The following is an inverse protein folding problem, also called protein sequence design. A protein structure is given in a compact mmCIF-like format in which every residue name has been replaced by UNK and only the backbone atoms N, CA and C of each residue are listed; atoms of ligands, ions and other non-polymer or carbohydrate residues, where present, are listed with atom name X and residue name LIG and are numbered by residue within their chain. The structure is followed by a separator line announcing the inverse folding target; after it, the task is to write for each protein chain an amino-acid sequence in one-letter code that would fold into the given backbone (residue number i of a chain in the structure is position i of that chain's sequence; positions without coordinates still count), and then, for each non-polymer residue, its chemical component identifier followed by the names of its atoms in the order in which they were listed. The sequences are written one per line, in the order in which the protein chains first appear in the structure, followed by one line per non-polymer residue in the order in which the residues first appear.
data_IF_832785377907
#
_entry.id   IF_832785377907
#
_cell.length_a   1.000
_cell.length_b   1.000
_cell.length_c   1.000
_cell.angle_alpha   90.00
_cell.angle_beta   90.00
_cell.angle_gamma   90.00
#
_symmetry.space_group_name_H-M   'P 1'
#
loop_
_entity.id
_entity.type
_entity.pdbx_description
1 polymer ?
#
# COMPACT_ATOMS: atom_id res chain seq x y z
N UNK A 1 -11.84 29.60 15.87
CA UNK A 1 -11.79 29.18 14.67
C UNK A 1 -12.96 28.70 13.59
N UNK A 2 -13.12 29.70 12.50
CA UNK A 2 -14.63 29.65 11.95
C UNK A 2 -14.74 28.72 11.12
N UNK A 3 -16.18 28.44 11.03
CA UNK A 3 -16.93 26.88 10.20
C UNK A 3 -16.11 26.54 9.15
N UNK A 4 -16.12 27.49 8.33
CA UNK A 4 -15.12 27.48 7.05
C UNK A 4 -13.27 27.05 7.41
N UNK A 5 -12.87 27.93 8.18
CA UNK A 5 -11.64 27.29 8.40
C UNK A 5 -11.06 25.88 8.78
N UNK A 6 -12.54 25.12 9.35
CA UNK A 6 -12.46 24.07 9.42
C UNK A 6 -12.46 22.86 8.50
N UNK A 7 -13.64 23.66 7.48
CA UNK A 7 -13.27 22.57 6.11
C UNK A 7 -12.12 22.91 5.46
N UNK A 8 -11.50 23.60 5.19
CA UNK A 8 -10.29 24.39 4.40
C UNK A 8 -9.18 23.46 5.55
N UNK A 9 -9.28 23.36 6.48
CA UNK A 9 -7.95 22.76 6.91
C UNK A 9 -8.27 21.12 7.07
N UNK A 10 -9.08 20.33 7.05
CA UNK A 10 -9.83 19.34 7.03
C UNK A 10 -9.77 19.03 5.30
N UNK A 11 -9.99 19.60 4.32
CA UNK A 11 -9.53 19.42 3.17
C UNK A 11 -8.15 19.43 2.84
N UNK A 12 -7.57 20.10 3.34
CA UNK A 12 -5.64 20.32 3.35
C UNK A 12 -5.49 18.99 3.99
N UNK A 13 -5.75 18.48 4.95
CA UNK A 13 -5.05 17.26 5.22
C UNK A 13 -5.59 15.81 4.66
N UNK A 14 -6.89 16.13 4.05
CA UNK A 14 -7.32 14.91 2.98
C UNK A 14 -6.29 15.05 1.50
N UNK A 15 -6.44 16.63 0.89
CA UNK A 15 -5.32 16.68 -0.11
C UNK A 15 -3.72 16.27 0.32
N UNK A 16 -2.85 16.51 1.58
CA UNK A 16 -2.02 15.97 2.02
C UNK A 16 -1.72 14.62 2.26
N UNK A 17 -2.95 13.64 2.47
CA UNK A 17 -3.06 11.98 2.73
C UNK A 17 -2.64 11.56 1.23
N UNK A 18 -3.45 12.44 0.13
CA UNK A 18 -3.34 12.03 -1.24
C UNK A 18 -1.84 12.18 -2.20
N UNK A 19 -1.14 13.25 -1.33
CA UNK A 19 0.37 13.55 -1.71
C UNK A 19 1.15 12.74 -1.40
N UNK A 20 0.98 12.19 -0.08
CA UNK A 20 2.15 11.08 0.36
C UNK A 20 1.47 9.83 -0.09
N UNK A 21 0.44 9.33 -0.63
CA UNK A 21 -0.07 8.15 -1.11
C UNK A 21 0.54 8.22 -2.83
N UNK A 22 0.89 9.13 -3.27
CA UNK A 22 1.26 9.51 -4.63
C UNK A 22 2.85 9.34 -4.25
N UNK A 23 3.47 9.74 -3.55
CA UNK A 23 5.06 10.00 -3.09
C UNK A 23 5.36 8.35 -3.14
N UNK A 24 3.98 7.75 -2.01
CA UNK A 24 4.48 6.41 -1.55
C UNK A 24 4.06 5.58 -2.76
N UNK A 25 3.59 5.94 -3.64
CA UNK A 25 3.56 4.57 -4.68
C UNK A 25 4.49 5.04 -5.92
N UNK A 26 5.00 5.94 -6.20
CA UNK A 26 6.44 5.88 -6.86
C UNK A 26 7.60 5.65 -6.00
N UNK A 27 7.69 5.83 -5.03
CA UNK A 27 8.84 5.33 -4.10
C UNK A 27 8.44 3.81 -4.16
N UNK A 28 7.54 2.92 -4.24
CA UNK A 28 7.31 1.96 -4.06
C UNK A 28 7.75 1.19 -5.28
N UNK A 29 7.50 1.96 -6.50
CA UNK A 29 7.73 1.51 -7.64
C UNK A 29 9.32 1.75 -8.12
N UNK A 30 9.93 2.67 -7.90
CA UNK A 30 11.52 2.84 -7.60
C UNK A 30 11.89 1.95 -7.39
N UNK A 31 11.48 1.50 -5.81
CA UNK A 31 12.38 0.30 -5.16
C UNK A 31 11.85 -0.71 -5.38
N UNK A 32 11.04 -1.55 -6.15
CA UNK A 32 10.74 -2.35 -6.94
C UNK A 32 11.46 -2.36 -8.51
N UNK A 33 11.41 -1.48 -9.23
CA UNK A 33 12.57 -1.55 -10.01
C UNK A 33 13.99 -1.60 -10.29
N UNK A 34 14.55 -1.23 -9.21
CA UNK A 34 15.87 -1.16 -8.49
C UNK A 34 16.06 -2.60 -8.54
N UNK A 35 14.99 -3.26 -7.35
CA UNK A 35 15.36 -4.14 -6.97
C UNK A 35 15.09 -5.65 -8.20
N UNK A 36 14.64 -5.43 -9.30
CA UNK A 36 14.22 -6.10 -10.19
C UNK A 36 16.03 -6.01 -11.10
N UNK A 37 16.45 -4.94 -11.50
CA UNK A 37 17.40 -4.94 -11.77
C UNK A 37 18.51 -5.40 -11.09
N UNK A 38 18.83 -5.52 -9.84
CA UNK A 38 19.39 -6.03 -8.89
C UNK A 38 19.93 -7.52 -9.17
N UNK A 39 18.33 -8.11 -8.92
CA UNK A 39 18.22 -9.67 -9.36
C UNK A 39 18.69 -9.86 -10.78
N UNK A 40 18.37 -9.19 -11.96
CA UNK A 40 18.58 -9.60 -13.58
C UNK A 40 20.27 -9.43 -13.68
N UNK A 41 20.73 -8.61 -13.16
CA UNK A 41 22.13 -8.38 -13.17
C UNK A 41 23.02 -9.75 -12.02
N UNK A 42 22.22 -10.14 -10.94
CA UNK A 42 22.76 -11.31 -10.13
C UNK A 42 22.87 -12.40 -10.90
N UNK A 43 21.47 -12.80 -12.17
CA UNK A 43 20.88 -13.77 -12.86
C UNK A 43 21.90 -14.09 -13.80
N UNK A 44 22.35 -12.75 -14.46
CA UNK A 44 23.48 -12.60 -15.69
C UNK A 44 24.69 -12.98 -15.05
N UNK A 45 25.15 -13.04 -14.30
CA UNK A 45 26.52 -13.25 -13.01
C UNK A 45 26.52 -14.73 -12.68
N UNK A 46 25.51 -15.38 -13.13
CA UNK A 46 25.25 -16.83 -12.41
C UNK A 46 25.24 -17.76 -13.97
N UNK A 47 24.73 -16.78 -14.54
CA UNK A 47 24.54 -17.37 -16.25
C UNK A 47 26.18 -17.19 -16.74
N UNK A 48 26.53 -16.46 -16.41
CA UNK A 48 28.35 -16.15 -17.36
C UNK A 48 29.20 -17.17 -16.49
N UNK A 49 29.07 -17.19 -14.74
CA UNK A 49 29.79 -18.45 -14.14
C UNK A 49 29.48 -19.90 -14.79
N UNK A 50 28.13 -20.28 -14.83
CA UNK A 50 28.21 -21.67 -15.09
C UNK A 50 28.66 -22.01 -16.55
N UNK A 51 28.58 -20.59 -17.33
CA UNK A 51 28.69 -21.22 -18.79
C UNK A 51 30.46 -21.09 -18.70
N UNK A 52 31.27 -20.05 -18.26
CA UNK A 52 32.43 -20.27 -18.24
C UNK A 52 32.99 -21.37 -17.66
N UNK A 53 32.24 -22.37 -16.81
CA UNK A 53 32.63 -23.50 -15.96
C UNK A 53 32.30 -24.44 -16.65
N UNK A 54 31.47 -24.80 -17.71
CA UNK A 54 30.59 -25.82 -18.62
C UNK A 54 32.47 -25.33 -20.05
N UNK A 55 32.67 -24.33 -20.10
CA UNK A 55 33.98 -24.45 -21.49
C UNK A 55 34.92 -25.23 -20.41
N UNK A 56 35.22 -24.89 -19.35
CA UNK A 56 36.82 -24.97 -19.49
C UNK A 56 37.05 -25.93 -18.26
N UNK A 57 36.38 -27.20 -18.24
CA UNK A 57 36.81 -28.32 -17.39
C UNK A 57 37.42 -29.70 -18.30
N UNK A 58 38.79 -29.70 -18.81
CA UNK A 58 39.69 -30.37 -18.78
C UNK A 58 40.54 -30.42 -17.55
N UNK A 59 40.82 -31.16 -16.84
CA UNK A 59 41.58 -31.52 -15.73
C UNK A 59 42.20 -30.03 -14.64
N UNK A 60 41.00 -29.90 -13.50
CA UNK A 60 41.43 -29.37 -12.74
C UNK A 60 40.42 -29.84 -11.31
N UNK A 61 40.83 -30.43 -10.49
CA UNK A 61 40.02 -30.61 -9.16
C UNK A 61 38.42 -30.15 -9.46
N UNK A 62 37.39 -31.42 -9.27
CA UNK A 62 36.06 -31.15 -8.95
C UNK A 62 35.81 -31.28 -7.41
N UNK A 63 36.25 -29.49 -6.92
CA UNK A 63 35.58 -29.54 -6.19
C UNK A 63 34.11 -28.55 -5.62
N UNK A 64 33.55 -29.54 -5.82
CA UNK A 64 32.08 -29.29 -5.08
C UNK A 64 31.26 -28.38 -5.91
N UNK A 65 31.15 -28.30 -7.12
CA UNK A 65 30.14 -27.22 -7.78
C UNK A 65 28.92 -27.65 -7.45
N UNK A 66 28.45 -28.87 -6.59
CA UNK A 66 27.18 -29.20 -6.74
C UNK A 66 26.31 -28.49 -5.05
N UNK A 67 27.35 -27.90 -4.23
CA UNK A 67 27.12 -27.36 -2.96
C UNK A 67 27.17 -25.90 -3.72
N UNK A 68 27.96 -25.86 -4.63
CA UNK A 68 27.19 -23.51 -4.79
C UNK A 68 26.72 -23.69 -5.65
N UNK A 69 25.93 -24.78 -6.67
CA UNK A 69 24.67 -24.69 -7.46
C UNK A 69 23.12 -24.85 -6.58
N UNK A 70 23.53 -25.57 -5.63
CA UNK A 70 22.07 -25.95 -4.92
C UNK A 70 22.30 -24.64 -3.81
N UNK A 71 23.11 -23.99 -2.67
CA UNK A 71 22.75 -22.81 -2.24
C UNK A 71 22.69 -21.72 -2.98
N UNK A 72 23.20 -21.20 -4.01
CA UNK A 72 22.48 -20.00 -4.96
C UNK A 72 21.14 -19.79 -4.91
N UNK A 73 20.41 -20.66 -5.10
CA UNK A 73 18.80 -20.34 -5.04
C UNK A 73 18.66 -20.15 -3.65
N UNK A 74 19.15 -20.67 -2.64
CA UNK A 74 18.60 -20.12 -1.34
C UNK A 74 18.69 -18.44 -0.62
N UNK A 75 19.88 -18.63 -1.34
CA UNK A 75 20.88 -17.30 -1.02
C UNK A 75 19.87 -15.70 -1.28
N UNK A 76 19.92 -16.45 -2.85
CA UNK A 76 18.79 -15.58 -4.00
C UNK A 76 17.35 -15.21 -3.16
N UNK A 77 16.60 -15.87 -2.83
CA UNK A 77 15.42 -16.53 -2.16
C UNK A 77 15.42 -15.45 -0.52
N UNK A 78 16.36 -15.85 0.07
CA UNK A 78 16.54 -15.49 1.26
C UNK A 78 16.46 -13.50 1.03
N UNK A 79 17.25 -13.24 0.18
CA UNK A 79 17.99 -11.67 -0.64
C UNK A 79 16.48 -11.11 -0.77
N UNK A 80 15.14 -11.96 -1.55
CA UNK A 80 14.29 -11.36 -2.24
C UNK A 80 13.54 -11.16 -1.07
N UNK A 81 13.23 -12.39 0.09
CA UNK A 81 12.32 -11.99 1.20
C UNK A 81 13.03 -11.11 1.65
N UNK A 82 14.13 -10.68 2.15
CA UNK A 82 14.52 -9.60 3.02
C UNK A 82 14.24 -8.12 2.22
N UNK A 83 14.27 -8.01 1.05
CA UNK A 83 13.59 -7.21 0.05
C UNK A 83 12.27 -6.43 0.30
N UNK A 84 11.45 -7.70 -0.20
CA UNK A 84 9.84 -7.63 0.62
C UNK A 84 9.63 -7.09 1.88
N UNK A 85 10.61 -7.49 2.94
CA UNK A 85 9.80 -7.12 4.18
C UNK A 85 10.29 -5.49 3.99
N UNK A 86 11.85 -5.07 3.22
CA UNK A 86 11.93 -3.80 3.49
C UNK A 86 10.66 -3.23 2.91
N UNK A 87 10.14 -3.17 1.17
CA UNK A 87 8.62 -2.47 1.17
C UNK A 87 7.84 -2.84 1.88
N UNK A 88 7.36 -3.66 2.55
CA UNK A 88 6.32 -4.04 3.04
C UNK A 88 6.10 -2.99 4.34
N UNK A 89 7.45 -2.65 4.99
CA UNK A 89 7.74 -1.55 6.33
C UNK A 89 7.36 -0.30 5.48
N UNK A 90 8.09 0.20 4.73
CA UNK A 90 7.88 1.47 3.95
C UNK A 90 6.21 1.53 3.67
N UNK A 91 5.80 0.43 2.45
CA UNK A 91 4.59 0.82 2.50
C UNK A 91 3.90 0.80 4.09
N UNK A 92 4.33 0.20 5.12
CA UNK A 92 3.48 0.41 6.13
C UNK A 92 3.75 1.88 6.83
N UNK A 93 4.85 2.73 6.67
CA UNK A 93 4.82 3.75 7.08
C UNK A 93 4.68 4.74 6.51
N UNK A 94 4.11 4.51 5.16
CA UNK A 94 3.33 5.06 3.70
C UNK A 94 2.31 5.66 4.55
N UNK A 95 1.47 4.14 4.36
CA UNK A 95 -0.24 3.70 4.89
C UNK A 95 -0.54 4.77 6.57
N UNK A 96 -0.21 4.37 7.00
CA UNK A 96 0.07 4.74 8.51
C UNK A 96 -0.30 5.75 8.48
N UNK A 97 0.59 7.02 8.02
CA UNK A 97 0.78 8.49 7.59
C UNK A 97 -0.57 8.95 6.57
N UNK A 98 -0.75 8.10 5.71
CA UNK A 98 -2.36 8.50 4.80
C UNK A 98 -3.63 8.48 6.03
N UNK A 99 -3.59 7.31 6.59
CA UNK A 99 -4.88 7.02 7.20
C UNK A 99 -5.18 8.07 8.67
N UNK A 100 -3.73 8.81 8.95
CA UNK A 100 -4.19 9.44 10.16
C UNK A 100 -4.17 10.70 9.25
N UNK A 101 -3.44 11.12 8.41
CA UNK A 101 -4.49 12.63 7.70
C UNK A 101 -5.51 12.34 7.33
N UNK A 102 -6.08 10.89 7.01
CA UNK A 102 -7.60 11.14 6.69
C UNK A 102 -8.54 10.99 8.15
N UNK A 103 -7.88 10.04 9.03
CA UNK A 103 -8.65 10.72 10.39
C UNK A 103 -8.68 12.00 10.62
N UNK A 104 -8.02 12.86 10.93
CA UNK A 104 -7.75 14.65 10.93
C UNK A 104 -8.43 15.32 10.20
N UNK A 105 -8.58 15.26 8.52
CA UNK A 105 -9.01 15.47 7.69
C UNK A 105 -10.24 15.50 7.50
N UNK A 106 -11.20 14.29 8.14
CA UNK A 106 -12.72 13.80 8.27
C UNK A 106 -13.30 14.35 9.76
N UNK A 107 -12.42 14.45 10.60
CA UNK A 107 -12.53 14.67 12.06
C UNK A 107 -12.73 16.39 11.73
N UNK A 108 -11.80 17.21 11.24
CA UNK A 108 -12.57 18.29 10.97
C UNK A 108 -13.80 18.81 9.88
N UNK A 109 -13.79 17.85 9.22
CA UNK A 109 -14.90 18.22 7.84
C UNK A 109 -15.88 17.78 9.17
N UNK A 110 -15.91 16.57 9.58
CA UNK A 110 -17.69 16.21 11.00
C UNK A 110 -17.41 17.22 11.75
N UNK A 111 -16.41 18.38 12.31
CA UNK A 111 -16.82 19.21 13.28
C UNK A 111 -16.98 20.60 12.60
N UNK A 112 -17.31 20.71 11.13
CA UNK A 112 -17.69 21.91 10.42
C UNK A 112 -19.35 21.47 10.09
N UNK A 113 -19.45 19.98 9.58
CA UNK A 113 -20.51 19.57 9.60
C UNK A 113 -20.96 18.06 9.37
N UNK A 114 -21.60 17.37 10.61
CA UNK A 114 -21.47 16.35 10.94
C UNK A 114 -22.57 15.56 10.00
N UNK A 115 -23.44 16.13 9.99
CA UNK A 115 -24.78 14.78 9.05
C UNK A 115 -24.27 14.49 7.55
N UNK A 116 -22.98 15.38 7.69
CA UNK A 116 -22.48 15.15 5.64
C UNK A 116 -21.37 14.36 6.25
N UNK A 117 -20.24 14.53 6.97
CA UNK A 117 -19.05 13.82 7.45
C UNK A 117 -18.25 13.36 8.53
N UNK A 118 -19.67 12.85 9.45
CA UNK A 118 -19.52 12.01 10.28
C UNK A 118 -19.15 10.64 9.86
N UNK A 119 -19.99 9.77 8.88
CA UNK A 119 -19.82 8.57 8.31
C UNK A 119 -18.44 8.38 7.81
N UNK A 120 -17.76 9.03 6.93
CA UNK A 120 -16.40 8.95 6.59
C UNK A 120 -15.39 9.09 7.66
N UNK A 121 -15.63 9.96 9.04
CA UNK A 121 -15.17 10.11 9.92
C UNK A 121 -14.65 8.69 10.76
N UNK A 122 -15.96 7.94 10.78
CA UNK A 122 -15.66 7.07 11.23
C UNK A 122 -15.13 5.95 10.45
N UNK A 123 -15.39 6.03 8.99
CA UNK A 123 -14.76 5.11 8.10
C UNK A 123 -12.84 4.89 8.35
N UNK A 124 -12.85 6.33 8.67
CA UNK A 124 -11.13 6.34 9.01
C UNK A 124 -10.69 5.98 9.65
N UNK A 125 -11.17 5.94 10.76
CA UNK A 125 -10.96 5.76 12.44
C UNK A 125 -11.22 3.46 11.82
N UNK A 126 -12.25 2.82 12.00
CA UNK A 126 -12.29 1.20 11.26
C UNK A 126 -10.85 1.26 10.26
N UNK A 127 -10.99 1.97 9.77
CA UNK A 127 -9.86 2.16 8.32
C UNK A 127 -8.28 1.93 8.98
N UNK A 128 -8.05 2.60 10.37
CA UNK A 128 -7.20 2.87 11.34
C UNK A 128 -7.18 1.46 11.78
N UNK A 129 -7.89 1.43 12.90
CA UNK A 129 -7.89 0.22 13.24
C UNK A 129 -7.45 -0.97 12.58
N UNK A 130 -8.44 -1.25 11.65
CA UNK A 130 -8.15 -2.46 10.62
C UNK A 130 -6.58 -2.42 10.23
N UNK A 131 -6.01 -1.33 10.16
CA UNK A 131 -4.67 -0.90 9.31
C UNK A 131 -3.28 -1.56 10.96
N UNK A 132 -3.68 -1.41 11.90
CA UNK A 132 -3.20 -1.95 12.97
C UNK A 132 -3.44 -3.13 13.34
N UNK A 133 -4.43 -4.03 12.94
CA UNK A 133 -4.56 -5.48 13.08
C UNK A 133 -3.80 -6.53 12.05
N UNK A 134 -3.75 -6.08 10.62
CA UNK A 134 -3.15 -6.58 9.89
C UNK A 134 -2.04 -6.33 9.59
N UNK A 135 -0.90 -4.96 10.21
CA UNK A 135 0.25 -4.85 9.55
C UNK A 135 1.24 -5.12 10.61
N UNK A 136 0.93 -5.33 12.29
CA UNK A 136 1.81 -6.12 12.96
C UNK A 136 1.77 -7.83 12.72
N UNK A 137 0.74 -8.10 12.54
CA UNK A 137 0.19 -9.42 12.15
C UNK A 137 1.05 -10.10 11.10
N UNK A 138 1.03 -9.24 10.00
CA UNK A 138 1.39 -9.54 8.39
C UNK A 138 3.02 -9.31 8.25
N UNK A 139 3.51 -8.88 9.24
CA UNK A 139 5.54 -8.27 9.70
C UNK A 139 5.48 -9.36 10.66
N UNK A 140 4.53 -9.70 11.75
CA UNK A 140 4.72 -11.07 12.57
C UNK A 140 5.40 -12.46 11.57
N UNK A 141 4.25 -12.50 10.58
CA UNK A 141 4.39 -13.90 9.69
C UNK A 141 5.59 -14.15 8.92
N UNK A 142 5.93 -12.56 7.92
CA UNK A 142 7.05 -12.22 7.07
C UNK A 142 8.28 -12.63 7.79
N UNK A 143 8.28 -11.87 9.04
CA UNK A 143 9.68 -11.88 9.58
C UNK A 143 9.71 -13.70 10.20
N UNK A 144 8.47 -14.80 10.60
CA UNK A 144 8.97 -16.20 10.79
C UNK A 144 9.24 -17.11 9.84
N UNK A 145 8.50 -16.41 8.72
CA UNK A 145 8.57 -16.47 7.55
C UNK A 145 10.45 -16.80 7.00
N UNK A 146 10.89 -15.76 7.13
CA UNK A 146 12.12 -15.09 6.55
C UNK A 146 13.38 -16.40 8.29
N UNK A 147 13.20 -15.98 9.29
CA UNK A 147 13.77 -16.62 10.36
C UNK A 147 13.65 -18.55 10.30
N UNK A 148 12.84 -19.28 9.69
CA UNK A 148 12.33 -20.29 9.12
C UNK A 148 12.66 -20.74 7.68
N UNK A 149 13.21 -20.13 6.83
CA UNK A 149 13.74 -20.13 5.77
C UNK A 149 14.04 -21.50 5.22
N UNK A 150 15.47 -21.72 5.72
CA UNK A 150 16.14 -22.80 5.73
C UNK A 150 15.46 -24.27 6.26
N UNK A 151 14.70 -24.47 7.09
CA UNK A 151 14.10 -25.40 7.58
C UNK A 151 12.87 -25.68 6.66
N UNK A 152 12.06 -24.68 6.35
CA UNK A 152 10.85 -24.50 5.60
C UNK A 152 11.81 -25.44 3.94
N UNK A 153 12.43 -24.65 3.38
CA UNK A 153 13.48 -25.87 2.55
C UNK A 153 13.78 -26.78 2.74
N UNK A 154 14.18 -27.15 3.54
CA UNK A 154 15.19 -28.72 3.56
C UNK A 154 13.74 -29.72 3.91
N UNK A 155 13.01 -29.36 4.15
CA UNK A 155 11.90 -30.48 5.22
C UNK A 155 10.27 -30.59 4.43
N UNK A 156 10.56 -29.32 3.20
CA UNK A 156 9.20 -29.79 2.69
C UNK A 156 8.01 -29.70 3.61
N UNK A 157 7.75 -29.45 4.80
CA UNK A 157 6.60 -29.35 5.45
C UNK A 157 7.08 -27.62 6.36
N UNK A 158 5.64 -27.41 6.63
CA UNK A 158 5.51 -26.17 7.85
C UNK A 158 6.39 -26.85 9.07
N UNK A 159 6.69 -25.84 9.66
CA UNK A 159 7.01 -26.46 10.67
C UNK A 159 5.69 -26.24 11.82
N UNK A 160 5.60 -27.14 12.75
CA UNK A 160 4.11 -27.18 14.00
C UNK A 160 4.09 -25.65 14.64
N UNK A 161 5.20 -24.76 14.66
CA UNK A 161 5.45 -23.32 15.14
C UNK A 161 4.99 -22.33 14.68
N UNK A 162 5.43 -22.34 12.66
CA UNK A 162 5.08 -21.93 11.94
C UNK A 162 3.50 -21.73 11.72
N UNK A 163 3.04 -23.12 11.46
CA UNK A 163 1.64 -23.16 11.19
C UNK A 163 1.13 -22.48 12.56
N UNK A 164 0.80 -23.08 13.95
CA UNK A 164 0.35 -22.24 14.83
C UNK A 164 0.63 -20.68 14.70
N UNK A 165 1.62 -19.88 14.63
CA UNK A 165 1.72 -18.67 14.09
C UNK A 165 1.05 -17.93 12.97
N UNK A 166 1.13 -18.69 11.84
CA UNK A 166 -0.25 -18.14 10.74
C UNK A 166 -1.58 -18.25 10.85
N UNK A 167 -1.75 -19.36 11.90
CA UNK A 167 -3.37 -19.79 12.11
C UNK A 167 -3.55 -18.36 12.85
N UNK A 168 -2.71 -18.16 14.26
CA UNK A 168 -2.75 -16.75 14.99
C UNK A 168 -3.24 -15.31 14.22
N UNK A 169 -2.30 -15.29 13.28
CA UNK A 169 -1.91 -14.21 12.71
C UNK A 169 -3.53 -13.98 12.07
N UNK A 170 -3.57 -15.16 11.59
CA UNK A 170 -5.22 -15.36 10.42
C UNK A 170 -6.57 -14.58 10.87
N UNK A 171 -6.64 -14.68 12.57
CA UNK A 171 -7.50 -14.05 12.83
C UNK A 171 -7.52 -12.69 12.67
N UNK A 172 -7.03 -11.81 13.54
CA UNK A 172 -6.59 -10.49 13.19
C UNK A 172 -6.27 -9.85 11.70
N UNK A 173 -5.51 -10.40 10.71
CA UNK A 173 -5.39 -10.61 9.45
C UNK A 173 -7.20 -9.97 8.62
N UNK A 174 -7.69 -11.25 8.87
CA UNK A 174 -9.28 -11.28 8.29
C UNK A 174 -9.97 -10.17 8.92
N UNK A 175 -10.01 -9.98 10.28
CA UNK A 175 -11.00 -8.97 11.05
C UNK A 175 -10.23 -7.60 10.32
N UNK A 176 -8.77 -7.32 10.50
CA UNK A 176 -8.60 -6.16 9.50
C UNK A 176 -8.82 -5.66 8.89
N UNK A 177 -8.86 -6.75 7.84
CA UNK A 177 -9.25 -6.74 5.90
C UNK A 177 -10.96 -6.47 6.24
N UNK A 178 -11.69 -6.81 6.79
CA UNK A 178 -13.01 -6.36 6.95
C UNK A 178 -12.88 -5.00 7.47
N UNK A 179 -12.38 -4.56 8.16
CA UNK A 179 -12.23 -3.55 9.23
C UNK A 179 -11.78 -2.36 7.46
N UNK A 180 -11.04 -2.80 7.49
CA UNK A 180 -10.55 -2.00 6.72
C UNK A 180 -10.99 -1.58 4.91
N UNK A 181 -11.87 -2.77 4.65
CA UNK A 181 -12.69 -2.79 3.33
C UNK A 181 -13.91 -1.69 3.22
N UNK A 182 -14.66 -1.51 5.10
CA UNK A 182 -15.95 -1.09 5.42
C UNK A 182 -15.38 0.64 5.77
N UNK A 183 -14.35 0.78 6.47
CA UNK A 183 -13.67 1.99 6.28
C UNK A 183 -13.68 2.72 5.08
N UNK A 184 -12.69 1.95 4.04
CA UNK A 184 -12.67 2.45 2.52
C UNK A 184 -14.24 2.91 2.02
N UNK A 185 -14.85 2.18 1.98
CA UNK A 185 -16.39 2.49 1.42
C UNK A 185 -16.91 3.65 2.03
N UNK A 186 -16.83 3.82 3.31
CA UNK A 186 -17.08 4.72 4.20
C UNK A 186 -16.51 5.95 3.86
N UNK A 187 -15.32 6.01 3.63
CA UNK A 187 -14.21 7.42 2.82
C UNK A 187 -14.61 7.66 1.80
N UNK A 188 -14.50 7.02 0.73
CA UNK A 188 -15.31 6.70 -1.06
C UNK A 188 -16.53 8.03 -1.00
N UNK A 189 -17.70 7.23 0.23
CA UNK A 189 -18.86 8.08 0.01
C UNK A 189 -18.84 9.67 0.93
N UNK A 190 -17.83 9.64 1.79
CA UNK A 190 -17.08 11.38 2.17
C UNK A 190 -16.64 11.80 0.64
N UNK A 191 -15.63 11.13 0.10
CA UNK A 191 -15.05 12.19 -1.20
C UNK A 191 -15.93 12.12 -2.23
N UNK A 192 -17.16 11.50 -2.73
CA UNK A 192 -18.17 11.89 -3.38
C UNK A 192 -18.97 12.96 -2.83
N UNK A 193 -19.04 12.68 -1.67
CA UNK A 193 -20.40 13.83 -1.10
C UNK A 193 -19.14 15.36 -1.24
N UNK A 194 -17.78 15.17 -0.72
CA UNK A 194 -16.72 16.60 -0.61
C UNK A 194 -17.26 16.82 -2.45
N UNK A 195 -16.37 15.58 -3.36
CA UNK A 195 -16.63 16.71 -4.56
C UNK A 195 -17.75 17.19 -5.00
N UNK A 196 -18.83 16.61 -5.34
CA UNK A 196 -20.79 17.17 -4.85
C UNK A 196 -20.70 18.63 -4.57
N UNK A 197 -20.47 19.15 -3.14
CA UNK A 197 -20.18 20.26 -2.32
C UNK A 197 -19.94 21.00 -3.29
N UNK A 198 -18.50 21.04 -3.53
CA UNK A 198 -17.31 21.64 -4.09
C UNK A 198 -17.53 22.02 -5.52
N UNK A 199 -18.54 20.88 -6.78
CA UNK A 199 -18.58 20.84 -8.07
C UNK A 199 -17.46 20.79 -8.57
N UNK A 200 -16.70 19.07 -7.49
CA UNK A 200 -14.80 18.87 -8.35
C UNK A 200 -15.30 17.55 -9.49
N UNK A 201 -15.61 17.72 -10.49
CA UNK A 201 -15.55 16.55 -11.35
C UNK A 201 -14.65 15.44 -11.26
N UNK A 202 -13.00 16.02 -10.89
CA UNK A 202 -11.77 15.23 -10.74
C UNK A 202 -12.07 14.21 -9.88
N UNK A 203 -12.88 14.33 -8.73
CA UNK A 203 -12.63 13.91 -7.60
C UNK A 203 -14.12 12.18 -7.80
N UNK A 204 -15.07 12.90 -8.71
CA UNK A 204 -16.12 11.64 -9.12
C UNK A 204 -15.05 10.61 -10.20
N UNK A 205 -14.49 11.48 -10.81
CA UNK A 205 -13.79 10.58 -12.13
C UNK A 205 -12.63 9.70 -11.29
N UNK A 206 -12.44 10.37 -10.40
CA UNK A 206 -10.87 9.26 -9.52
C UNK A 206 -11.89 8.29 -8.70
N UNK A 207 -12.68 8.44 -8.60
CA UNK A 207 -13.59 7.42 -7.40
C UNK A 207 -14.02 6.02 -8.72
N UNK A 208 -14.44 6.73 -10.03
CA UNK A 208 -14.98 5.87 -10.51
C UNK A 208 -13.77 5.01 -11.58
N UNK A 209 -12.75 5.90 -11.74
CA UNK A 209 -11.23 5.00 -11.67
C UNK A 209 -10.87 3.86 -11.01
N UNK A 210 -10.95 4.27 -9.36
CA UNK A 210 -10.21 3.18 -8.44
C UNK A 210 -11.13 2.08 -8.56
N UNK A 211 -12.64 2.34 -8.59
CA UNK A 211 -14.13 1.06 -9.06
C UNK A 211 -13.44 -0.07 -9.59
N UNK A 212 -12.95 1.07 -11.19
CA UNK A 212 -12.81 0.14 -12.44
C UNK A 212 -11.55 -0.82 -12.01
N UNK A 213 -10.34 -0.08 -11.51
CA UNK A 213 -9.40 -0.66 -11.39
C UNK A 213 -9.46 -1.67 -10.12
N UNK A 214 -10.01 -1.59 -9.41
CA UNK A 214 -10.01 -2.57 -8.13
C UNK A 214 -10.88 -4.10 -8.79
N UNK A 215 -12.10 -3.51 -9.47
CA UNK A 215 -12.68 -4.60 -10.12
C UNK A 215 -11.55 -5.48 -11.52
N UNK A 216 -11.03 -5.04 -12.01
CA UNK A 216 -10.21 -5.53 -13.25
C UNK A 216 -8.70 -6.23 -12.40
N UNK A 217 -8.36 -5.72 -11.04
CA UNK A 217 -7.45 -6.70 -10.21
C UNK A 217 -7.75 -7.47 -9.76
N UNK A 218 -9.30 -7.84 -9.53
CA UNK A 218 -10.27 -8.88 -8.56
C UNK A 218 -10.13 -10.10 -9.97
N UNK A 219 -10.67 -9.82 -11.21
CA UNK A 219 -10.63 -10.25 -12.49
C UNK A 219 -10.00 -11.13 -13.35
N UNK A 220 -8.92 -10.23 -13.23
CA UNK A 220 -7.55 -10.37 -14.16
C UNK A 220 -6.56 -10.23 -13.81
N UNK A 221 -5.37 -11.53 -13.23
CA UNK A 221 -3.84 -10.80 -12.92
C UNK A 221 -3.39 -10.31 -13.93
N UNK A 222 -3.83 -10.85 -15.33
CA UNK A 222 -2.92 -10.41 -16.48
C UNK A 222 -3.19 -8.76 -16.77
N UNK A 223 -4.00 -8.05 -16.13
CA UNK A 223 -3.74 -6.98 -16.30
C UNK A 223 -4.47 -6.48 -15.11
N UNK A 224 -2.78 -6.85 -14.18
CA UNK A 224 -2.52 -5.94 -13.11
C UNK A 224 -1.72 -4.90 -13.37
N UNK A 225 -1.18 -4.38 -14.24
CA UNK A 225 -0.97 -3.44 -14.96
C UNK A 225 -1.46 -2.01 -15.10
N UNK A 226 -2.38 -2.32 -15.71
CA UNK A 226 -3.65 -1.98 -15.87
C UNK A 226 -4.25 -1.51 -14.88
N UNK A 227 -4.72 -2.02 -13.53
CA UNK A 227 -4.82 -1.92 -12.26
C UNK A 227 -4.13 -0.78 -11.99
N UNK A 228 -2.80 -1.21 -11.71
CA UNK A 228 -2.04 -0.20 -11.05
C UNK A 228 -1.73 1.10 -11.65
N UNK A 229 -1.92 1.31 -13.00
CA UNK A 229 -1.75 2.60 -13.88
C UNK A 229 -3.29 3.14 -13.83
N UNK A 230 -3.66 2.60 -13.62
CA UNK A 230 -5.11 3.21 -13.31
C UNK A 230 -5.86 3.90 -11.65
N UNK A 231 -5.39 2.94 -11.17
CA UNK A 231 -4.87 3.73 -9.68
C UNK A 231 -4.36 4.94 -9.25
N UNK A 232 -2.91 4.83 -10.18
CA UNK A 232 -2.17 5.88 -10.08
C UNK A 232 -3.18 7.17 -10.66
N UNK A 233 -3.66 6.91 -11.61
CA UNK A 233 -4.15 8.34 -12.07
C UNK A 233 -5.28 8.68 -11.26
N UNK A 234 -6.10 7.76 -10.72
CA UNK A 234 -6.85 7.80 -9.55
C UNK A 234 -6.27 8.57 -8.65
N UNK A 235 -5.04 8.16 -8.01
CA UNK A 235 -4.52 9.05 -6.82
C UNK A 235 -4.39 10.68 -7.01
N UNK A 236 -3.99 10.86 -8.33
CA UNK A 236 -3.70 11.65 -9.22
C UNK A 236 -4.98 13.25 -9.27
N UNK A 237 -6.11 12.29 -9.88
CA UNK A 237 -7.11 13.01 -9.99
C UNK A 237 -7.89 13.37 -8.57
N UNK A 238 -7.39 12.88 -7.52
CA UNK A 238 -8.47 12.92 -6.40
C UNK A 238 -7.03 13.64 -5.55
N UNK A 239 -6.00 13.82 -5.80
CA UNK A 239 -4.86 14.92 -5.13
C UNK A 239 -5.14 16.14 -6.06
N UNK A 240 -5.21 16.41 -7.49
CA UNK A 240 -5.69 18.01 -8.18
C UNK A 240 -7.13 18.37 -7.42
N UNK A 241 -8.05 16.98 -7.62
CA UNK A 241 -9.75 17.85 -7.09
C UNK A 241 -9.50 18.01 -5.36
N UNK A 242 -8.82 17.41 -4.50
CA UNK A 242 -8.81 18.04 -3.03
C UNK A 242 -8.17 18.77 -3.16
N UNK A 243 -7.19 19.66 -4.05
CA UNK A 243 -6.49 20.68 -3.78
C UNK A 243 -7.10 22.10 -4.25
N UNK A 244 -8.33 21.84 -5.49
CA UNK A 244 -9.03 22.52 -5.62
C UNK A 244 -10.44 22.58 -4.83
N UNK A 245 -10.52 21.83 -3.87
CA UNK A 245 -11.30 21.89 -3.25
C UNK A 245 -11.23 22.91 -1.64
N UNK A 246 -9.54 22.44 -1.08
CA UNK A 246 -8.77 23.34 -0.49
C UNK A 246 -8.84 24.46 -0.56
N UNK A 247 -8.65 24.94 -1.91
CA UNK A 247 -8.48 26.31 -2.57
C UNK A 247 -9.59 27.15 -2.37
N UNK A 248 -10.87 26.43 -2.46
CA UNK A 248 -12.34 26.82 -2.71
C UNK A 248 -12.32 27.04 -1.00
N UNK A 249 -11.98 26.08 -0.75
CA UNK A 249 -12.96 26.32 0.90
C UNK A 249 -12.06 27.24 1.60
N UNK A 250 -10.55 27.25 1.11
CA UNK A 250 -10.06 28.76 2.12
C UNK A 250 -10.47 30.21 1.72
N UNK A 251 -10.94 29.92 0.56
CA UNK A 251 -11.52 31.60 0.12
C UNK A 251 -12.90 31.78 0.46
N UNK A 252 -13.53 30.77 1.07
CA UNK A 252 -14.41 30.65 1.80
C UNK A 252 -14.47 31.09 3.50
N UNK A 253 -13.38 31.27 3.90
CA UNK A 253 -12.91 31.24 5.29
C UNK A 253 -13.14 32.92 5.35
N UNK A 254 -13.45 34.13 4.36
CA UNK A 254 -13.65 35.18 4.81
C UNK A 254 -14.94 35.99 4.68
N UNK A 255 -15.75 34.86 4.23
CA UNK A 255 -17.23 35.11 3.44
C UNK A 255 -18.12 35.17 4.97
N UNK A 256 -19.31 35.71 5.46
CA UNK A 256 -20.13 35.58 6.61
C UNK A 256 -20.95 33.86 6.09
N UNK A 257 -20.93 33.37 7.21
CA UNK A 257 -21.55 32.27 6.71
C UNK A 257 -23.22 32.72 6.76
N UNK A 258 -23.43 32.93 5.54
CA UNK A 258 -24.99 32.44 5.06
C UNK A 258 -25.61 31.68 6.03
N UNK A 259 -26.17 31.90 6.75
CA UNK A 259 -27.27 31.15 7.45
C UNK A 259 -28.33 30.89 6.74
N UNK A 260 -29.21 30.08 5.92
CA UNK A 260 -30.23 29.71 5.37
C UNK A 260 -31.08 28.91 6.67
#
# INVERSE_FOLDING_TARGET
MSDYEKASSGSFYLFLSQVIALIGDIAALIIFSAYIEANLTHLGNISNITSIYGFNTTSVTAYNASNVVAHMPIALIKEMLGAFIVIVVFATAVGFTVILLMVYGWKKLSSFNSSDYHMPYIGSILSFIGFILIMPATLFVLISVETSFESLYAFHTLPPQLLAMTLTAAIPIFLGILMLLAGYIMVLIGYWRLGSQFRSSLIKAAIILLIISIVISFFSALLLLLSQVLELISVLLLTVGLYSVSKKAKLMEGQPVQSS
#
